data_IF_233449330350
#
_entry.id   IF_233449330350
#
_cell.length_a   1.000
_cell.length_b   1.000
_cell.length_c   1.000
_cell.angle_alpha   90.00
_cell.angle_beta   90.00
_cell.angle_gamma   90.00
#
_symmetry.space_group_name_H-M   'P 1'
#
loop_
_entity.id
_entity.type
_entity.pdbx_description
1 polymer ?
#
# COMPACT_ATOMS: atom_id res chain seq x y z
N UNK A 1 -15.54 44.01 -22.87
CA UNK A 1 -15.00 42.52 -23.40
C UNK A 1 -15.58 41.51 -21.85
N UNK A 2 -16.24 40.83 -22.41
CA UNK A 2 -17.05 40.38 -21.51
C UNK A 2 -16.30 38.48 -20.79
N UNK A 3 -15.23 38.78 -19.58
CA UNK A 3 -14.90 37.82 -19.18
C UNK A 3 -16.07 36.59 -18.76
N UNK A 4 -16.26 35.87 -19.41
CA UNK A 4 -16.64 34.44 -19.09
C UNK A 4 -15.77 33.41 -18.04
N UNK A 5 -15.97 34.19 -16.60
CA UNK A 5 -15.23 32.78 -15.80
C UNK A 5 -15.95 31.71 -15.85
N UNK A 6 -15.08 31.05 -16.72
CA UNK A 6 -15.64 28.99 -16.47
C UNK A 6 -15.26 28.64 -15.23
N UNK A 7 -16.39 28.54 -14.61
CA UNK A 7 -16.56 27.71 -13.59
C UNK A 7 -16.50 26.61 -13.57
N UNK A 8 -15.01 25.87 -13.99
CA UNK A 8 -14.67 24.10 -14.28
C UNK A 8 -15.28 23.27 -12.92
N UNK A 9 -16.30 22.92 -12.50
CA UNK A 9 -16.96 21.98 -11.51
C UNK A 9 -15.94 20.62 -11.99
N UNK A 10 -14.78 20.38 -10.96
CA UNK A 10 -14.35 19.36 -10.98
C UNK A 10 -15.54 18.33 -10.38
N UNK A 11 -15.29 16.96 -11.36
CA UNK A 11 -16.31 16.27 -11.57
C UNK A 11 -15.85 15.54 -9.53
N UNK A 12 -17.07 15.80 -8.95
CA UNK A 12 -17.25 15.10 -7.40
C UNK A 12 -16.50 14.00 -7.02
N UNK A 13 -15.52 13.69 -6.20
CA UNK A 13 -15.09 12.63 -5.67
C UNK A 13 -15.67 11.09 -5.53
N UNK A 14 -16.04 10.25 -6.91
CA UNK A 14 -16.42 8.79 -6.45
C UNK A 14 -16.53 8.23 -5.29
N UNK A 15 -17.97 8.15 -4.53
CA UNK A 15 -18.40 7.38 -3.64
C UNK A 15 -18.56 5.76 -3.85
N UNK A 16 -17.46 4.55 -4.00
CA UNK A 16 -18.55 3.36 -4.43
C UNK A 16 -18.62 2.94 -3.19
N UNK A 17 -19.68 1.10 -3.05
CA UNK A 17 -20.07 0.65 -2.33
C UNK A 17 -20.18 -0.80 -2.30
N UNK A 18 -19.47 -1.64 -1.61
CA UNK A 18 -19.52 -3.33 -2.41
C UNK A 18 -18.60 -3.94 -1.59
N UNK A 19 -18.10 -5.01 -1.63
CA UNK A 19 -17.23 -6.17 -1.94
C UNK A 19 -15.97 -5.47 -2.60
N UNK A 20 -14.56 -4.75 -1.69
CA UNK A 20 -13.57 -4.35 -2.25
C UNK A 20 -12.95 -5.59 -3.11
N UNK A 21 -13.02 -6.66 -2.47
CA UNK A 21 -12.35 -8.22 -2.99
C UNK A 21 -12.66 -8.18 -4.13
N UNK A 22 -14.05 -8.63 -4.13
CA UNK A 22 -15.06 -8.73 -5.66
C UNK A 22 -14.46 -7.81 -7.03
N UNK A 23 -14.70 -6.53 -6.13
CA UNK A 23 -14.20 -5.50 -6.96
C UNK A 23 -12.59 -5.86 -7.43
N UNK A 24 -11.40 -5.71 -6.93
CA UNK A 24 -10.44 -5.83 -7.77
C UNK A 24 -9.86 -7.49 -8.11
N UNK A 25 -11.17 -8.40 -8.07
CA UNK A 25 -10.56 -9.72 -8.58
C UNK A 25 -11.37 -9.57 -10.13
N UNK A 26 -12.56 -8.58 -10.01
CA UNK A 26 -13.38 -8.44 -11.60
C UNK A 26 -12.20 -7.22 -12.23
N UNK A 27 -11.52 -6.64 -11.38
CA UNK A 27 -10.20 -5.64 -12.68
C UNK A 27 -9.12 -6.58 -12.77
N UNK A 28 -8.44 -7.60 -11.92
CA UNK A 28 -7.93 -8.46 -12.46
C UNK A 28 -7.95 -9.18 -13.60
N UNK A 29 -9.52 -9.92 -13.81
CA UNK A 29 -10.30 -10.68 -14.65
C UNK A 29 -10.28 -9.69 -16.15
N UNK A 30 -10.64 -9.00 -15.95
CA UNK A 30 -10.25 -7.23 -17.35
C UNK A 30 -8.90 -7.27 -17.90
N UNK A 31 -8.10 -7.42 -16.91
CA UNK A 31 -6.60 -6.87 -17.53
C UNK A 31 -5.85 -7.81 -19.06
N UNK A 32 -5.75 -6.81 -19.89
CA UNK A 32 -5.29 -7.05 -21.56
C UNK A 32 -4.45 -8.54 -21.20
N UNK A 33 -4.72 -8.96 -21.97
CA UNK A 33 -4.08 -10.50 -22.23
C UNK A 33 -2.74 -10.66 -22.76
N UNK A 34 -2.05 -11.49 -22.60
CA UNK A 34 -0.34 -11.70 -23.66
C UNK A 34 -0.79 -11.59 -25.32
N UNK A 35 0.11 -10.41 -25.65
CA UNK A 35 0.37 -10.44 -27.10
C UNK A 35 -1.30 -9.75 -27.43
N UNK A 36 -1.71 -8.95 -26.92
CA UNK A 36 -2.67 -7.80 -27.48
C UNK A 36 -2.43 -6.96 -27.83
N UNK A 37 -0.91 -6.23 -27.47
CA UNK A 37 -0.21 -4.91 -27.96
C UNK A 37 -1.29 -3.70 -27.70
N UNK A 38 -2.02 -3.94 -26.69
CA UNK A 38 -2.67 -2.53 -26.33
C UNK A 38 -2.00 -1.74 -24.68
N UNK A 39 -0.85 -2.42 -24.51
CA UNK A 39 -0.08 -1.62 -23.38
C UNK A 39 0.92 -0.45 -23.91
N UNK A 40 0.41 0.82 -23.50
CA UNK A 40 1.67 1.81 -23.74
C UNK A 40 1.96 2.09 -22.51
N UNK A 41 3.77 2.70 -22.60
CA UNK A 41 3.58 3.44 -21.07
C UNK A 41 3.41 5.00 -21.08
N UNK A 42 2.89 5.64 -19.91
CA UNK A 42 2.38 6.54 -19.93
C UNK A 42 3.50 7.98 -20.11
N UNK A 43 2.88 8.99 -20.77
CA UNK A 43 3.84 9.72 -21.23
C UNK A 43 4.28 10.54 -20.25
N UNK A 44 4.93 11.23 -20.07
CA UNK A 44 6.02 12.29 -18.98
C UNK A 44 5.23 12.83 -18.47
N UNK A 45 4.23 13.86 -18.79
CA UNK A 45 3.47 14.82 -17.93
C UNK A 45 2.24 13.95 -17.21
N UNK A 46 1.87 12.46 -18.18
CA UNK A 46 1.21 11.49 -16.93
C UNK A 46 1.60 11.10 -15.39
N UNK A 47 2.75 10.55 -15.75
CA UNK A 47 3.79 10.36 -14.95
C UNK A 47 3.60 10.85 -13.72
N UNK A 48 4.17 13.01 -13.88
CA UNK A 48 4.32 13.87 -13.15
C UNK A 48 3.19 13.89 -12.91
N UNK A 49 1.93 13.95 -13.21
CA UNK A 49 0.21 14.23 -12.75
C UNK A 49 -0.05 13.10 -12.05
N UNK A 50 0.00 11.80 -12.37
CA UNK A 50 -0.48 10.54 -11.38
C UNK A 50 0.76 10.83 -10.34
N UNK A 51 1.83 10.88 -10.61
CA UNK A 51 2.50 10.82 -8.99
C UNK A 51 2.33 11.96 -8.11
N UNK A 52 1.81 12.91 -8.83
CA UNK A 52 1.40 14.46 -7.42
C UNK A 52 -0.15 13.63 -7.38
N UNK A 53 -0.87 13.10 -8.22
CA UNK A 53 -2.45 12.37 -7.37
C UNK A 53 -1.81 11.16 -6.23
N UNK A 54 -1.01 10.67 -6.73
CA UNK A 54 -0.24 9.38 -5.43
C UNK A 54 -0.06 10.51 -3.73
N UNK A 55 0.81 11.62 -3.74
CA UNK A 55 1.40 12.26 -3.30
C UNK A 55 0.03 12.86 -2.12
N UNK A 56 -0.71 13.15 -3.57
CA UNK A 56 -1.99 13.76 -2.57
C UNK A 56 -2.73 12.87 -2.07
N UNK A 57 -3.26 11.60 -2.34
CA UNK A 57 -3.74 10.82 -2.00
C UNK A 57 -3.32 10.12 -0.36
N UNK A 58 -1.55 10.02 -0.27
CA UNK A 58 -0.99 9.42 0.99
C UNK A 58 -1.00 10.62 1.94
N UNK A 59 -1.20 11.68 1.75
CA UNK A 59 -1.65 13.26 2.25
C UNK A 59 -2.81 13.39 3.05
N UNK A 60 -4.25 12.34 2.47
CA UNK A 60 -5.51 12.67 2.65
C UNK A 60 -6.24 13.80 2.02
N UNK A 61 -5.23 14.31 0.55
CA UNK A 61 -6.01 15.40 0.29
C UNK A 61 -6.79 15.14 -1.59
N UNK A 62 -7.60 14.27 -1.11
CA UNK A 62 -8.39 13.62 -2.25
C UNK A 62 -9.07 14.67 -3.63
N UNK A 63 -9.48 15.80 -2.96
CA UNK A 63 -9.95 16.31 -4.11
C UNK A 63 -8.68 16.99 -5.28
N UNK A 64 -7.42 17.45 -4.28
CA UNK A 64 -6.72 17.55 -5.33
C UNK A 64 -5.94 16.54 -5.94
N UNK A 65 -6.07 15.30 -5.25
CA UNK A 65 -5.85 14.07 -5.93
C UNK A 65 -6.46 13.75 -7.30
N UNK A 66 -7.69 13.77 -7.16
CA UNK A 66 -8.63 14.05 -8.42
C UNK A 66 -8.42 15.42 -8.88
N UNK A 67 -7.92 15.78 -9.07
CA UNK A 67 -7.53 17.09 -10.06
C UNK A 67 -6.08 16.88 -10.70
N UNK A 68 -5.65 16.23 -10.39
CA UNK A 68 -3.84 15.83 -11.02
C UNK A 68 -4.88 14.44 -11.91
N UNK A 69 -5.44 13.85 -11.00
CA UNK A 69 -5.59 12.71 -12.00
C UNK A 69 -6.41 12.35 -13.07
N UNK A 70 -7.44 13.46 -13.19
CA UNK A 70 -8.46 13.25 -14.14
C UNK A 70 -8.06 13.77 -15.58
N UNK A 71 -6.85 14.52 -15.61
CA UNK A 71 -6.33 14.90 -16.93
C UNK A 71 -5.69 13.31 -17.62
N UNK A 72 -5.15 12.37 -16.98
CA UNK A 72 -4.29 11.87 -17.74
C UNK A 72 -5.52 10.39 -17.38
N UNK A 73 -6.62 10.48 -17.73
CA UNK A 73 -7.58 9.33 -17.87
C UNK A 73 -7.78 8.49 -16.46
N UNK A 74 -7.58 9.04 -15.58
CA UNK A 74 -7.76 8.54 -14.04
C UNK A 74 -8.81 9.15 -13.14
N UNK A 75 -9.13 8.25 -12.19
CA UNK A 75 -9.87 9.19 -11.01
C UNK A 75 -9.62 8.55 -9.92
N UNK A 76 -9.73 9.26 -8.94
CA UNK A 76 -9.82 8.80 -7.19
C UNK A 76 -10.99 8.45 -6.62
N UNK A 77 -11.24 7.39 -6.37
CA UNK A 77 -11.99 6.72 -5.47
C UNK A 77 -12.35 6.69 -4.06
N UNK A 78 -13.63 7.12 -3.34
CA UNK A 78 -13.82 6.75 -2.19
C UNK A 78 -14.41 5.26 -2.23
N UNK A 79 -13.36 3.64 -1.26
CA UNK A 79 -14.45 2.90 -2.13
C UNK A 79 -14.87 2.43 -0.61
N UNK A 80 -15.99 1.91 -0.25
CA UNK A 80 -16.72 1.40 1.30
C UNK A 80 -16.54 0.10 1.02
N UNK A 81 -15.72 -0.69 1.26
CA UNK A 81 -15.93 -1.88 1.42
C UNK A 81 -17.13 -2.42 2.97
N UNK A 82 -18.14 -2.86 2.32
CA UNK A 82 -19.34 -3.32 3.43
C UNK A 82 -19.63 -4.95 3.39
N UNK A 83 -18.34 -5.44 3.13
CA UNK A 83 -17.91 -6.92 2.88
C UNK A 83 -18.35 -7.72 4.63
N UNK A 84 -17.97 -6.75 5.90
CA UNK A 84 -18.14 -6.90 6.66
C UNK A 84 -19.46 -6.19 7.94
N UNK A 85 -19.35 -6.42 9.11
CA UNK A 85 -20.65 -5.76 10.01
C UNK A 85 -20.10 -4.26 10.10
N UNK A 86 -18.64 -3.99 10.11
CA UNK A 86 -18.33 -2.78 10.07
C UNK A 86 -17.98 -2.00 9.00
N UNK A 87 -18.13 -1.10 8.29
CA UNK A 87 -17.94 -0.78 6.87
C UNK A 87 -16.09 0.06 6.93
N UNK A 88 -15.16 -0.45 6.26
CA UNK A 88 -13.95 0.12 5.96
C UNK A 88 -13.90 1.29 4.89
N UNK A 89 -13.10 1.77 4.43
CA UNK A 89 -12.84 2.68 3.82
C UNK A 89 -11.27 2.46 3.50
N UNK A 90 -11.62 2.94 1.89
CA UNK A 90 -10.06 2.54 1.00
C UNK A 90 -10.17 3.79 0.15
N UNK A 91 -9.13 4.15 -0.45
CA UNK A 91 -8.99 5.61 -1.40
C UNK A 91 -7.84 4.57 -2.55
N UNK A 92 -8.64 4.74 -3.49
CA UNK A 92 -8.17 4.24 -4.94
C UNK A 92 -8.09 5.08 -6.01
N UNK A 93 -6.56 5.06 -6.75
CA UNK A 93 -6.42 5.77 -7.97
C UNK A 93 -6.58 4.56 -8.73
N UNK A 94 -7.41 4.97 -10.12
CA UNK A 94 -7.53 3.74 -11.05
C UNK A 94 -7.68 4.76 -12.21
N UNK A 95 -7.95 4.00 -13.82
CA UNK A 95 -8.53 4.01 -15.16
C UNK A 95 -9.99 4.77 -14.71
N UNK A 96 -10.43 5.90 -15.33
CA UNK A 96 -11.40 6.24 -15.69
C UNK A 96 -12.40 5.28 -16.04
N UNK A 97 -13.52 4.91 -16.12
CA UNK A 97 -14.41 4.13 -16.82
C UNK A 97 -14.48 4.02 -18.37
N UNK A 98 -13.81 3.25 -19.10
CA UNK A 98 -13.51 2.85 -20.46
C UNK A 98 -12.04 3.28 -20.80
N UNK A 99 -11.65 4.23 -19.90
CA UNK A 99 -9.80 4.33 -19.90
C UNK A 99 -9.43 3.36 -21.03
N UNK A 100 -8.60 3.07 -21.72
CA UNK A 100 -7.44 2.13 -22.56
C UNK A 100 -6.02 2.58 -21.62
N UNK A 101 -5.70 3.12 -20.85
CA UNK A 101 -4.85 3.13 -19.91
C UNK A 101 -4.61 2.03 -19.18
N UNK A 102 -4.09 1.09 -19.38
CA UNK A 102 -3.56 0.14 -19.00
C UNK A 102 -2.33 -0.24 -17.44
N UNK A 103 -2.46 1.02 -17.14
CA UNK A 103 -1.02 1.92 -16.29
C UNK A 103 -1.31 1.15 -14.99
N UNK A 104 -2.29 0.17 -14.21
CA UNK A 104 -2.78 -0.37 -13.26
C UNK A 104 -3.09 0.55 -12.24
N UNK A 105 -3.41 -0.28 -10.94
CA UNK A 105 -4.13 0.62 -9.57
C UNK A 105 -3.79 0.91 -8.65
N UNK A 106 -3.91 1.39 -7.47
CA UNK A 106 -3.56 1.82 -6.50
C UNK A 106 -4.73 1.69 -5.55
N UNK A 107 -5.00 1.10 -4.48
CA UNK A 107 -5.19 1.03 -3.28
C UNK A 107 -4.98 1.31 -2.08
N UNK A 108 -5.36 2.44 -1.46
CA UNK A 108 -4.98 2.91 -0.11
C UNK A 108 -6.07 2.79 1.30
N UNK A 109 -5.43 2.17 2.74
CA UNK A 109 -5.89 1.97 3.43
C UNK A 109 -5.19 2.78 4.58
N UNK A 110 -6.37 4.33 4.41
CA UNK A 110 -5.38 5.61 5.48
C UNK A 110 -5.43 5.21 7.16
N UNK A 111 -5.92 3.47 7.66
CA UNK A 111 -6.17 3.50 8.94
C UNK A 111 -5.17 2.10 8.95
N UNK A 112 -4.18 1.74 8.15
CA UNK A 112 -3.50 0.80 8.20
C UNK A 112 -2.27 0.80 9.38
N UNK A 113 -1.97 -0.13 10.36
CA UNK A 113 -0.99 -0.48 11.11
C UNK A 113 -0.07 -0.77 10.42
N UNK A 114 0.32 -1.67 9.68
CA UNK A 114 1.34 -1.97 8.88
C UNK A 114 2.15 -1.02 7.57
N UNK A 115 3.13 -0.13 7.88
CA UNK A 115 3.72 0.54 6.92
C UNK A 115 4.42 -0.35 5.81
N UNK A 116 3.45 -1.28 5.07
CA UNK A 116 3.61 -2.23 3.87
C UNK A 116 2.37 -1.55 2.52
N UNK A 117 3.51 -1.62 1.43
CA UNK A 117 2.80 -1.10 0.07
C UNK A 117 3.19 -2.84 -0.43
N UNK A 118 1.57 -3.31 -0.82
CA UNK A 118 1.80 -4.70 -1.25
C UNK A 118 1.73 -4.73 -3.20
N UNK A 119 2.57 -5.13 -3.98
CA UNK A 119 3.03 -5.19 -5.25
C UNK A 119 2.64 -6.36 -5.96
N UNK A 120 1.52 -6.74 -6.85
CA UNK A 120 1.25 -7.33 -7.76
C UNK A 120 1.77 -6.80 -9.60
N UNK A 121 3.27 -7.38 -9.57
CA UNK A 121 3.41 -6.61 -11.10
C UNK A 121 3.24 -8.11 -12.12
N UNK A 122 2.13 -9.23 -11.74
CA UNK A 122 2.73 -9.64 -12.47
C UNK A 122 0.84 -10.46 -12.26
N UNK A 123 0.17 -10.08 -12.32
CA UNK A 123 -1.20 -10.06 -11.36
C UNK A 123 -2.03 -11.71 -12.00
N UNK A 124 -2.03 -11.56 -13.10
CA UNK A 124 -2.29 -13.05 -13.98
C UNK A 124 -1.38 -14.00 -14.40
N UNK A 125 0.14 -13.03 -14.74
CA UNK A 125 0.89 -14.26 -15.89
C UNK A 125 1.71 -14.99 -14.17
N UNK A 126 1.89 -14.53 -13.27
CA UNK A 126 2.45 -15.22 -12.69
C UNK A 126 1.09 -15.65 -11.12
N UNK A 127 0.21 -17.08 -12.27
CA UNK A 127 -1.40 -17.17 -11.45
C UNK A 127 -1.55 -17.02 -10.01
N UNK A 128 -2.97 -16.22 -10.06
CA UNK A 128 -3.43 -15.60 -8.82
C UNK A 128 -2.64 -14.54 -7.93
N UNK A 129 -1.01 -14.28 -8.52
CA UNK A 129 -0.75 -13.07 -7.09
C UNK A 129 -1.07 -11.82 -7.14
N UNK A 130 -2.19 -11.86 -8.31
CA UNK A 130 -3.23 -9.78 -8.21
C UNK A 130 -4.13 -10.84 -6.72
N UNK A 131 -5.14 -11.78 -7.16
CA UNK A 131 -5.89 -12.54 -5.95
C UNK A 131 -5.29 -12.55 -4.76
N UNK A 132 -4.09 -13.28 -4.50
CA UNK A 132 -3.74 -13.38 -3.22
C UNK A 132 -2.89 -11.56 -2.89
N UNK A 133 -2.48 -10.85 -3.74
CA UNK A 133 -2.11 -9.37 -2.85
C UNK A 133 -3.15 -8.65 -2.40
N UNK A 134 -4.56 -9.51 -3.33
CA UNK A 134 -6.02 -8.53 -2.67
C UNK A 134 -6.23 -9.01 -1.82
N UNK A 135 -6.33 -10.24 -1.27
CA UNK A 135 -6.45 -10.80 0.29
C UNK A 135 -5.54 -10.76 1.11
N UNK A 136 -4.75 -10.03 0.64
CA UNK A 136 -3.73 -10.08 1.69
C UNK A 136 -3.70 -8.46 2.46
N UNK A 137 -4.31 -7.62 1.08
CA UNK A 137 -4.22 -6.29 1.56
C UNK A 137 -5.18 -6.16 2.19
N UNK A 138 -6.43 -6.88 2.58
CA UNK A 138 -7.54 -6.71 3.35
C UNK A 138 -7.50 -7.74 4.37
N UNK A 139 -6.47 -8.25 4.18
CA UNK A 139 -6.51 -9.44 5.74
C UNK A 139 -5.20 -8.84 6.73
N UNK A 140 -4.11 -7.99 6.36
CA UNK A 140 -2.81 -7.65 6.83
C UNK A 140 -2.81 -6.72 7.18
N UNK A 141 -4.15 -5.37 7.09
CA UNK A 141 -4.34 -4.21 7.49
C UNK A 141 -3.04 -3.37 6.77
N UNK A 142 -2.17 -3.70 5.97
CA UNK A 142 -1.28 -2.56 5.23
C UNK A 142 -1.86 -1.45 4.43
N UNK A 143 -0.62 -0.23 4.42
CA UNK A 143 -1.52 1.00 3.83
C UNK A 143 -1.17 0.96 2.14
N UNK A 144 -1.02 -0.15 1.36
CA UNK A 144 -1.48 -0.26 -0.07
C UNK A 144 -0.90 -1.15 -0.53
N UNK A 145 -2.08 -1.21 -1.92
CA UNK A 145 -1.92 -2.74 -2.61
C UNK A 145 -1.58 -1.99 -3.98
N UNK A 146 -0.54 -2.06 -4.64
CA UNK A 146 -0.33 -1.98 -6.59
C UNK A 146 -0.76 -3.29 -7.59
N UNK A 147 -1.47 -2.90 -7.99
CA UNK A 147 -1.72 -3.58 -9.02
C UNK A 147 -1.37 -3.50 -10.77
N UNK A 148 -0.46 -4.36 -11.56
CA UNK A 148 -0.53 -3.87 -12.67
C UNK A 148 -1.58 -3.95 -13.99
N UNK A 149 -2.02 -2.93 -14.34
CA UNK A 149 -2.54 -2.99 -15.28
C UNK A 149 -2.56 -3.98 -16.70
N UNK A 150 -1.75 -4.71 -16.92
CA UNK A 150 -1.46 -5.35 -18.05
C UNK A 150 -0.78 -6.63 -17.80
N UNK A 151 -0.71 -7.63 -18.96
CA UNK A 151 0.05 -8.79 -18.57
C UNK A 151 1.49 -8.76 -19.48
N UNK A 152 2.33 -8.52 -18.36
CA UNK A 152 3.53 -8.98 -18.46
C UNK A 152 4.37 -8.85 -19.94
N UNK A 153 3.91 -9.70 -20.60
CA UNK A 153 3.76 -9.79 -22.54
C UNK A 153 2.96 -9.54 -22.80
N UNK A 154 2.18 -8.27 -22.55
CA UNK A 154 0.64 -7.82 -23.44
C UNK A 154 1.41 -6.85 -24.66
N UNK A 155 2.42 -6.00 -24.62
CA UNK A 155 3.51 -5.33 -25.47
C UNK A 155 4.66 -6.16 -26.38
N UNK A 156 4.70 -5.35 -27.25
CA UNK A 156 6.14 -6.24 -28.25
C UNK A 156 6.86 -5.25 -28.21
N UNK A 157 7.12 -4.20 -27.54
CA UNK A 157 7.74 -2.96 -27.72
C UNK A 157 8.63 -3.18 -26.58
N UNK A 158 10.03 -3.09 -26.80
CA UNK A 158 11.39 -3.54 -25.21
C UNK A 158 11.42 -2.23 -24.91
N UNK A 159 11.64 -2.86 -23.52
CA UNK A 159 12.27 -1.34 -22.45
C UNK A 159 13.75 -1.60 -22.95
N UNK A 160 14.19 -0.13 -22.18
CA UNK A 160 15.33 0.13 -22.74
C UNK A 160 16.17 0.03 -21.15
N UNK A 161 15.20 -0.47 -20.20
CA UNK A 161 16.36 -1.39 -18.88
C UNK A 161 16.71 -2.51 -19.55
N UNK A 162 18.16 -2.85 -18.43
CA UNK A 162 18.93 -3.64 -18.51
C UNK A 162 18.42 -5.18 -18.09
N UNK A 163 18.76 -6.03 -18.83
CA UNK A 163 18.11 -7.68 -18.61
C UNK A 163 17.46 -8.51 -19.82
N UNK A 164 17.23 -9.56 -19.08
CA UNK A 164 16.44 -10.31 -20.39
C UNK A 164 15.88 -11.35 -19.96
N UNK A 165 14.52 -12.26 -20.76
CA UNK A 165 13.90 -12.69 -20.18
C UNK A 165 13.18 -13.36 -21.58
N UNK A 166 12.77 -14.90 -20.79
CA UNK A 166 12.30 -16.13 -21.92
C UNK A 166 10.50 -15.96 -21.79
N UNK A 167 10.31 -15.11 -20.56
CA UNK A 167 8.62 -15.53 -20.06
C UNK A 167 7.78 -15.20 -21.47
N UNK A 168 8.37 -14.64 -21.94
CA UNK A 168 7.50 -13.89 -23.65
C UNK A 168 7.53 -14.08 -24.87
N UNK A 169 8.49 -15.70 -24.75
CA UNK A 169 9.23 -16.40 -25.92
C UNK A 169 10.45 -16.47 -26.03
N UNK A 170 11.67 -15.89 -27.03
CA UNK A 170 12.44 -16.47 -26.94
C UNK A 170 13.47 -15.33 -25.89
N UNK A 171 14.78 -15.47 -25.74
CA UNK A 171 15.06 -14.61 -24.48
C UNK A 171 15.38 -13.25 -25.47
N UNK A 172 14.83 -12.67 -24.96
CA UNK A 172 15.13 -10.82 -25.44
C UNK A 172 14.49 -10.08 -24.62
N UNK A 173 15.01 -8.26 -24.92
CA UNK A 173 14.62 -7.73 -23.62
C UNK A 173 13.35 -8.07 -22.88
N UNK A 174 13.53 -7.08 -21.64
CA UNK A 174 11.95 -7.18 -21.19
C UNK A 174 11.12 -6.31 -21.75
N UNK A 175 9.89 -6.66 -21.98
CA UNK A 175 8.54 -5.44 -22.98
C UNK A 175 8.81 -4.39 -21.97
N UNK A 176 7.95 -3.33 -22.70
CA UNK A 176 7.26 -2.41 -21.52
C UNK A 176 5.99 -3.04 -20.90
N UNK A 177 5.56 -3.59 -21.34
CA UNK A 177 4.48 -4.48 -20.54
C UNK A 177 4.74 -4.88 -18.95
N UNK A 178 6.26 -5.42 -18.66
CA UNK A 178 6.62 -6.16 -18.10
C UNK A 178 7.14 -4.90 -16.71
N UNK A 179 5.83 -4.68 -16.08
CA UNK A 179 6.01 -3.78 -15.42
C UNK A 179 7.40 -3.41 -13.97
N UNK A 180 7.25 -4.48 -13.95
CA UNK A 180 8.57 -4.97 -12.94
C UNK A 180 10.09 -4.23 -13.47
N UNK A 181 10.42 -4.08 -14.70
CA UNK A 181 11.13 -4.31 -15.71
C UNK A 181 11.32 -2.79 -16.07
N UNK A 182 10.32 -1.97 -16.04
CA UNK A 182 10.15 -0.74 -16.68
C UNK A 182 10.16 0.76 -15.51
N UNK A 183 11.67 1.37 -15.73
CA UNK A 183 11.12 2.78 -14.78
C UNK A 183 10.41 3.88 -15.19
N UNK A 184 10.13 3.79 -16.73
CA UNK A 184 8.93 4.56 -17.17
C UNK A 184 7.33 4.23 -16.61
N UNK A 185 6.71 3.05 -16.16
CA UNK A 185 6.19 2.55 -16.03
C UNK A 185 5.52 3.57 -14.31
N UNK A 186 3.62 3.49 -14.28
CA UNK A 186 3.23 4.30 -14.01
C UNK A 186 3.71 3.44 -12.25
N UNK A 187 3.79 1.95 -12.46
CA UNK A 187 4.30 1.37 -11.64
C UNK A 187 5.41 1.79 -10.63
N UNK A 188 6.45 2.07 -11.48
CA UNK A 188 7.50 2.47 -11.30
C UNK A 188 7.45 3.95 -10.01
N UNK A 189 6.45 5.08 -10.81
CA UNK A 189 6.24 5.81 -10.45
C UNK A 189 5.69 5.88 -8.85
N UNK A 190 4.81 5.56 -8.73
CA UNK A 190 4.09 5.11 -7.71
C UNK A 190 4.87 4.10 -6.55
N UNK A 191 5.56 3.90 -6.87
CA UNK A 191 6.71 3.21 -5.95
C UNK A 191 7.57 4.85 -5.39
N UNK A 192 8.16 5.33 -6.00
CA UNK A 192 8.80 6.17 -5.93
C UNK A 192 7.82 7.50 -4.91
N UNK A 193 6.80 7.82 -5.08
CA UNK A 193 6.05 8.69 -4.51
C UNK A 193 5.93 8.19 -2.90
N UNK A 194 5.42 6.55 -2.98
CA UNK A 194 5.03 5.99 -1.65
C UNK A 194 6.50 5.97 -0.91
N UNK A 195 7.77 5.98 -1.59
CA UNK A 195 9.10 5.74 -0.72
C UNK A 195 9.39 7.32 -0.08
N UNK A 196 9.09 7.92 -0.99
CA UNK A 196 9.20 9.37 -0.79
C UNK A 196 8.08 9.97 0.82
N UNK A 197 7.05 8.97 0.45
CA UNK A 197 6.18 9.60 1.36
C UNK A 197 6.40 9.17 2.70
N UNK A 198 7.51 7.85 3.17
CA UNK A 198 7.80 6.83 3.54
C UNK A 198 7.25 5.66 4.50
N UNK A 199 6.47 4.94 3.11
CA UNK A 199 6.35 3.72 3.00
C UNK A 199 7.82 3.01 3.38
N UNK A 200 8.29 1.75 4.85
CA UNK A 200 8.96 0.88 5.30
C UNK A 200 9.34 0.06 3.98
N UNK A 201 7.99 -0.64 4.09
CA UNK A 201 8.38 -1.99 3.08
C UNK A 201 7.28 -2.07 1.79
N UNK A 202 8.19 -2.70 0.57
CA UNK A 202 7.69 -2.90 -0.72
C UNK A 202 7.60 -4.37 -0.94
N UNK A 203 6.68 -4.96 -0.76
CA UNK A 203 6.32 -6.52 -1.22
C UNK A 203 5.44 -7.00 -2.22
N UNK A 204 6.54 -7.28 -2.85
CA UNK A 204 6.42 -7.86 -4.81
C UNK A 204 6.41 -9.31 -4.54
N UNK A 205 5.07 -9.53 -4.94
CA UNK A 205 4.37 -10.79 -5.22
C UNK A 205 4.79 -11.21 -6.54
N UNK A 206 5.61 -12.68 -6.99
CA UNK A 206 5.74 -13.39 -7.99
C UNK A 206 5.27 -14.83 -8.01
N UNK A 207 5.40 -15.24 -9.00
CA UNK A 207 5.36 -16.95 -9.28
C UNK A 207 6.07 -17.48 -9.99
N UNK A 208 6.67 -18.87 -9.94
CA UNK A 208 7.44 -19.35 -11.12
C UNK A 208 6.46 -20.78 -10.78
N UNK A 209 6.87 -21.75 -12.34
CA UNK A 209 6.69 -22.79 -12.86
C UNK A 209 8.03 -24.11 -11.66
N UNK A 210 7.46 -24.66 -10.68
CA UNK A 210 8.40 -25.27 -9.96
C UNK A 210 9.42 -26.60 -10.50
N UNK A 211 10.47 -26.67 -10.53
CA UNK A 211 11.08 -27.60 -11.03
C UNK A 211 11.84 -28.24 -9.68
N UNK A 212 12.32 -29.87 -10.18
CA UNK A 212 12.81 -30.56 -9.26
C UNK A 212 13.96 -30.00 -8.90
N UNK A 213 14.63 -29.96 -7.31
CA UNK A 213 15.25 -28.74 -6.66
C UNK A 213 15.05 -27.74 -6.40
N UNK A 214 13.82 -26.90 -6.67
CA UNK A 214 13.30 -25.39 -6.53
C UNK A 214 13.03 -25.80 -5.17
N UNK A 215 13.12 -24.74 -4.11
CA UNK A 215 12.09 -24.44 -2.97
C UNK A 215 10.91 -24.32 -3.10
N UNK A 216 10.20 -23.86 -1.66
CA UNK A 216 8.38 -23.33 -2.49
C UNK A 216 8.79 -22.24 -2.25
N UNK A 217 9.71 -21.14 -1.58
CA UNK A 217 9.76 -20.02 -1.62
C UNK A 217 11.76 -19.61 -2.44
N UNK A 218 10.97 -18.73 -3.31
CA UNK A 218 12.78 -18.11 -3.34
C UNK A 218 12.37 -16.34 -3.12
N UNK A 219 13.12 -15.65 -2.09
CA UNK A 219 13.20 -14.45 -1.30
C UNK A 219 14.53 -13.53 -1.65
N UNK A 220 14.22 -12.48 -2.27
CA UNK A 220 14.83 -11.45 -2.58
C UNK A 220 14.85 -10.19 -2.04
N UNK A 221 16.03 -9.65 -2.07
CA UNK A 221 15.69 -8.02 -1.40
C UNK A 221 16.31 -7.39 -2.89
N UNK A 222 16.71 -7.95 -3.63
CA UNK A 222 17.07 -7.59 -4.87
C UNK A 222 18.89 -7.41 -5.23
N UNK A 223 19.26 -7.84 -4.10
CA UNK A 223 21.04 -7.59 -4.05
C UNK A 223 21.55 -9.36 -3.20
N UNK A 224 22.65 -9.07 -3.39
CA UNK A 224 23.64 -9.81 -2.47
C UNK A 224 23.97 -9.64 -1.14
N UNK A 225 23.43 -8.76 -0.64
CA UNK A 225 23.56 -7.85 0.50
C UNK A 225 22.59 -8.20 1.65
N UNK A 226 23.39 -8.60 2.65
CA UNK A 226 22.34 -8.38 3.86
C UNK A 226 22.31 -6.95 4.56
N UNK A 227 20.49 -6.77 4.79
CA UNK A 227 20.25 -5.32 5.06
C UNK A 227 20.67 -5.16 6.89
N UNK A 228 20.70 -4.38 7.67
CA UNK A 228 20.83 -4.08 8.91
C UNK A 228 19.72 -4.74 9.46
N UNK A 229 18.54 -4.29 8.97
CA UNK A 229 17.05 -4.61 9.12
C UNK A 229 16.54 -5.74 8.18
N UNK A 230 16.36 -7.19 8.47
CA UNK A 230 16.22 -8.34 7.83
C UNK A 230 14.61 -8.63 7.57
N UNK A 231 13.76 -8.33 6.83
CA UNK A 231 12.48 -8.71 6.98
C UNK A 231 12.25 -9.87 6.39
N UNK A 232 13.23 -10.27 5.51
CA UNK A 232 13.18 -11.28 4.91
C UNK A 232 13.65 -12.58 5.61
N UNK A 233 14.23 -12.56 6.53
CA UNK A 233 15.07 -13.63 7.62
C UNK A 233 14.11 -13.46 8.60
N UNK A 234 13.00 -13.25 8.95
CA UNK A 234 12.07 -12.96 9.62
C UNK A 234 10.90 -13.82 9.01
N UNK A 235 10.48 -13.23 8.01
CA UNK A 235 9.28 -13.68 6.79
C UNK A 235 9.70 -15.44 6.98
N UNK A 236 10.93 -15.91 6.35
CA UNK A 236 11.52 -17.46 6.54
C UNK A 236 11.04 -18.07 8.02
N UNK A 237 11.45 -17.50 8.81
CA UNK A 237 11.47 -17.58 10.40
C UNK A 237 10.23 -18.31 10.78
N UNK A 238 9.20 -17.01 10.11
CA UNK A 238 7.79 -17.12 10.79
C UNK A 238 7.17 -18.31 10.21
N UNK A 239 7.05 -18.31 8.28
CA UNK A 239 6.65 -19.30 7.33
C UNK A 239 7.02 -20.91 8.42
N UNK A 240 8.34 -20.80 8.38
CA UNK A 240 9.02 -22.29 9.25
C UNK A 240 8.63 -22.52 10.33
N UNK A 241 7.86 -21.86 10.99
CA UNK A 241 7.76 -22.32 12.59
C UNK A 241 6.14 -22.34 12.23
N UNK A 242 5.43 -22.12 10.98
CA UNK A 242 4.33 -22.46 11.08
C UNK A 242 4.18 -23.78 10.26
N UNK A 243 5.35 -24.03 9.37
CA UNK A 243 5.09 -25.31 8.66
C UNK A 243 6.36 -25.66 7.94
N UNK A 244 7.17 -26.30 9.51
CA UNK A 244 8.80 -26.99 9.06
C UNK A 244 8.81 -27.73 7.74
N UNK A 245 8.36 -28.33 7.03
CA UNK A 245 8.07 -28.58 5.64
C UNK A 245 8.59 -27.55 4.55
N UNK A 246 8.70 -26.12 4.50
CA UNK A 246 8.74 -25.32 3.48
C UNK A 246 9.83 -25.28 3.62
N UNK A 247 10.61 -25.44 1.62
CA UNK A 247 12.12 -25.31 1.82
C UNK A 247 11.93 -23.66 1.59
N UNK A 248 13.29 -22.61 1.73
CA UNK A 248 13.59 -21.65 0.69
C UNK A 248 14.63 -21.37 0.18
N UNK A 249 14.89 -20.19 -0.62
CA UNK A 249 15.88 -20.25 -0.91
C UNK A 249 16.57 -18.05 -0.91
N UNK A 250 16.97 -17.78 0.01
CA UNK A 250 16.76 -16.57 0.55
C UNK A 250 18.35 -16.39 -0.07
N UNK A 251 18.16 -14.88 -1.22
CA UNK A 251 19.25 -14.56 -2.41
C UNK A 251 20.55 -14.17 -1.65
N UNK A 252 20.36 -13.31 -0.25
CA UNK A 252 21.45 -12.69 0.12
C UNK A 252 22.51 -13.71 1.27
N UNK A 253 21.39 -14.30 1.71
CA UNK A 253 21.68 -15.72 2.41
C UNK A 253 22.54 -16.89 1.62
N UNK A 254 21.65 -17.56 0.40
CA UNK A 254 22.09 -18.41 -0.17
C UNK A 254 22.71 -18.08 -1.99
N UNK A 255 23.63 -17.22 -1.94
CA UNK A 255 24.76 -16.75 -2.26
C UNK A 255 25.14 -17.26 -4.11
N UNK A 256 25.20 -18.44 -3.85
CA UNK A 256 25.46 -19.67 -5.07
C UNK A 256 24.46 -20.47 -5.86
N UNK A 257 22.78 -19.17 -5.35
CA UNK A 257 21.35 -19.62 -5.80
C UNK A 257 21.18 -18.19 -7.02
N UNK A 258 21.04 -18.67 -8.19
CA UNK A 258 21.43 -17.63 -9.35
C UNK A 258 19.57 -17.48 -10.07
N UNK A 259 18.85 -17.99 -9.94
CA UNK A 259 17.55 -18.37 -9.86
C UNK A 259 16.64 -17.29 -9.65
N UNK A 260 15.94 -16.45 -10.21
CA UNK A 260 14.72 -15.55 -9.67
C UNK A 260 15.53 -14.36 -8.47
N UNK A 261 16.48 -13.69 -8.66
CA UNK A 261 17.33 -13.19 -8.11
C UNK A 261 16.70 -11.96 -7.53
N UNK A 262 15.91 -11.17 -8.53
CA UNK A 262 15.37 -9.89 -8.78
C UNK A 262 16.05 -8.39 -9.01
N UNK A 263 17.64 -8.73 -9.34
CA UNK A 263 18.95 -8.06 -9.67
C UNK A 263 18.51 -7.01 -10.61
N UNK A 264 17.56 -6.94 -11.49
CA UNK A 264 16.85 -6.62 -12.83
C UNK A 264 15.68 -5.80 -12.36
N UNK A 265 15.59 -6.22 -11.14
CA UNK A 265 13.86 -5.12 -11.21
C UNK A 265 14.58 -3.99 -10.51
N UNK A 266 13.45 -2.43 -11.19
CA UNK A 266 13.67 -1.43 -11.26
C UNK A 266 13.01 -1.01 -10.19
N UNK A 267 12.28 -1.17 -9.24
CA UNK A 267 11.38 -0.75 -7.85
C UNK A 267 12.56 -1.74 -7.14
N UNK A 268 13.25 -2.56 -7.10
CA UNK A 268 14.11 -3.16 -5.86
C UNK A 268 15.09 -2.04 -6.05
N UNK A 269 15.61 -2.03 -7.39
CA UNK A 269 17.17 -1.12 -7.96
C UNK A 269 16.88 -0.04 -7.03
N UNK A 270 16.07 0.79 -7.47
CA UNK A 270 15.70 2.70 -7.00
C UNK A 270 15.43 2.37 -5.19
N UNK A 271 14.73 1.09 -4.42
CA UNK A 271 14.65 1.08 -2.94
C UNK A 271 16.12 0.88 -2.55
N UNK A 272 16.67 0.24 -2.85
CA UNK A 272 18.06 0.13 -2.80
C UNK A 272 19.20 0.67 -3.21
N UNK A 273 18.34 2.49 -3.59
CA UNK A 273 19.93 3.22 -3.87
C UNK A 273 20.30 2.97 -4.80
N UNK A 274 20.03 2.49 -5.94
CA UNK A 274 20.66 2.59 -7.49
C UNK A 274 20.73 3.96 -7.78
N UNK A 275 21.75 4.34 -8.19
CA UNK A 275 21.70 5.68 -9.16
C UNK A 275 21.13 5.69 -10.14
N UNK A 276 21.09 4.55 -11.28
CA UNK A 276 20.80 4.91 -11.95
C UNK A 276 19.33 2.91 -12.15
N UNK A 277 18.29 2.56 -11.83
CA UNK A 277 17.26 1.63 -11.29
C UNK A 277 17.21 1.15 -12.82
N UNK A 278 17.23 1.95 -14.00
CA UNK A 278 17.17 1.09 -15.29
C UNK A 278 18.27 0.01 -15.72
N UNK A 279 19.63 0.41 -15.40
CA UNK A 279 20.23 -0.55 -15.85
C UNK A 279 21.58 -0.75 -14.88
N UNK A 280 21.55 -0.51 -13.76
CA UNK A 280 22.02 -0.61 -13.11
C UNK A 280 21.50 -0.99 -11.57
N UNK A 281 22.32 -2.67 -11.14
CA UNK A 281 22.11 -3.34 -10.13
C UNK A 281 22.46 -2.38 -8.76
N UNK A 282 21.63 -2.65 -7.94
CA UNK A 282 21.91 -1.97 -6.39
C UNK A 282 23.29 -2.58 -6.03
N UNK A 283 23.91 -1.79 -5.16
CA UNK A 283 25.24 -2.40 -4.39
C UNK A 283 24.96 -2.70 -2.71
N UNK A 284 23.62 -1.58 -2.30
CA UNK A 284 23.79 -1.54 -1.19
C UNK A 284 22.65 -2.27 -1.06
N UNK A 285 21.78 -2.87 0.26
CA UNK A 285 20.35 -3.08 0.71
C UNK A 285 19.57 -2.56 1.71
N UNK A 286 18.46 -1.75 1.53
CA UNK A 286 18.13 -0.74 2.94
C UNK A 286 17.10 -2.07 3.83
N UNK A 287 16.83 -3.13 3.26
CA UNK A 287 15.77 -3.74 3.84
C UNK A 287 14.57 -3.30 3.14
N UNK A 288 14.17 -2.68 2.30
CA UNK A 288 12.93 -2.11 2.10
C UNK A 288 12.15 -2.87 0.89
N UNK A 289 13.10 -3.55 -0.04
CA UNK A 289 12.63 -3.97 -0.70
C UNK A 289 12.02 -5.54 -0.83
N UNK A 290 11.28 -6.34 -1.04
CA UNK A 290 10.82 -7.79 -0.39
C UNK A 290 10.78 -8.23 -1.67
N UNK A 291 11.65 -8.89 -2.60
CA UNK A 291 10.82 -9.91 -3.99
C UNK A 291 10.52 -11.21 -3.42
N UNK A 292 9.25 -11.60 -3.36
CA UNK A 292 8.75 -13.57 -3.47
C UNK A 292 8.13 -14.09 -4.57
N UNK A 293 8.65 -15.03 -4.64
CA UNK A 293 8.43 -16.16 -5.64
C UNK A 293 8.45 -17.29 -5.43
N UNK A 294 7.08 -17.35 -5.56
CA UNK A 294 6.07 -18.34 -4.95
C UNK A 294 6.08 -19.47 -5.88
N UNK A 295 6.03 -21.08 -5.50
CA UNK A 295 5.33 -21.77 -5.93
C UNK A 295 3.62 -22.12 -5.94
N UNK A 296 3.15 -22.85 -6.56
CA UNK A 296 2.00 -23.00 -7.20
C UNK A 296 1.07 -23.28 -5.99
N UNK A 297 1.19 -24.64 -5.69
CA UNK A 297 0.14 -25.49 -4.83
C UNK A 297 0.02 -24.94 -3.74
N UNK A 298 1.22 -24.59 -2.65
CA UNK A 298 1.31 -24.00 -1.37
C UNK A 298 0.92 -22.59 -1.44
N UNK A 299 1.12 -21.36 -2.27
CA UNK A 299 0.99 -20.29 -1.89
C UNK A 299 0.32 -19.51 -2.59
N UNK A 300 0.03 -20.07 -4.27
CA UNK A 300 -0.89 -19.07 -5.34
C UNK A 300 -2.48 -19.76 -5.31
N UNK A 301 -2.39 -20.87 -5.57
CA UNK A 301 -3.76 -21.79 -6.00
C UNK A 301 -4.56 -21.30 -4.93
N UNK A 302 -4.86 -21.30 -4.03
CA UNK A 302 -6.04 -20.26 -3.13
C UNK A 302 -6.21 -20.07 -1.72
N UNK A 303 -6.86 -20.04 -0.79
CA UNK A 303 -6.77 -19.28 -0.05
C UNK A 303 -6.22 -19.64 1.11
N UNK A 304 -6.00 -20.82 1.25
CA UNK A 304 -5.22 -21.38 2.23
C UNK A 304 -3.89 -21.24 1.84
N UNK A 305 -3.02 -21.20 0.49
CA UNK A 305 -1.77 -20.03 0.84
C UNK A 305 -1.77 -19.40 1.00
N UNK A 306 -2.87 -18.38 0.96
CA UNK A 306 -2.90 -16.84 1.07
C UNK A 306 -2.75 -16.49 2.44
N UNK A 307 -3.14 -17.59 3.34
CA UNK A 307 -3.24 -17.61 4.80
C UNK A 307 -2.19 -17.67 5.06
N UNK A 308 -1.30 -19.01 4.84
CA UNK A 308 -0.39 -19.07 5.40
C UNK A 308 0.96 -18.39 5.04
N UNK A 309 1.11 -17.60 3.79
CA UNK A 309 1.18 -15.87 3.52
C UNK A 309 1.32 -15.18 4.06
N UNK A 310 -0.22 -14.89 4.74
CA UNK A 310 -0.38 -14.02 5.52
C UNK A 310 0.02 -14.06 6.70
N UNK A 311 0.19 -15.00 7.60
CA UNK A 311 0.19 -15.29 8.82
C UNK A 311 2.46 -15.46 9.31
N UNK A 312 2.67 -15.84 7.77
CA UNK A 312 4.00 -15.72 7.79
C UNK A 312 4.37 -13.73 7.71
N UNK A 313 3.49 -13.23 6.99
CA UNK A 313 3.70 -11.83 6.73
C UNK A 313 3.23 -11.35 8.80
N UNK A 314 2.70 -11.71 9.30
CA UNK A 314 1.88 -11.03 10.19
C UNK A 314 3.06 -11.14 11.09
N UNK A 315 3.92 -12.24 11.22
CA UNK A 315 4.80 -12.68 12.41
C UNK A 315 6.18 -11.72 11.93
N UNK A 316 6.68 -11.50 10.36
CA UNK A 316 7.70 -10.41 9.99
C UNK A 316 7.38 -9.09 10.56
N UNK A 317 6.23 -8.78 10.15
CA UNK A 317 5.97 -7.53 10.18
C UNK A 317 4.34 -7.02 11.40
N UNK A 318 4.98 -7.15 12.60
CA UNK A 318 4.59 -6.11 13.78
C UNK A 318 3.51 -5.40 13.24
N UNK A 319 2.40 -5.18 13.33
CA UNK A 319 1.41 -4.63 13.69
C UNK A 319 1.49 -3.49 14.51
N UNK A 320 2.22 -2.28 14.49
CA UNK A 320 2.14 -0.99 15.71
C UNK A 320 0.86 -0.40 15.24
N UNK A 321 -0.54 -1.71 15.84
CA UNK A 321 -1.26 -0.24 16.54
C UNK A 321 -0.85 0.63 17.34
N UNK A 322 -0.69 1.56 17.11
CA UNK A 322 0.22 3.14 17.41
C UNK A 322 0.04 2.64 18.65
N UNK A 323 0.99 2.33 19.72
CA UNK A 323 0.88 2.68 20.89
C UNK A 323 0.79 3.73 21.13
N UNK A 324 -0.36 3.86 22.19
CA UNK A 324 -1.20 4.04 23.17
C UNK A 324 -0.43 5.82 22.49
N UNK A 325 -1.09 6.41 21.45
CA UNK A 325 -0.74 8.20 21.60
C UNK A 325 -1.02 8.51 22.61
N UNK A 326 -0.16 8.88 24.14
CA UNK A 326 -0.05 9.90 24.64
C UNK A 326 -0.09 11.24 24.49
N UNK A 327 -0.99 12.17 23.92
CA UNK A 327 -0.67 13.39 23.56
C UNK A 327 -0.15 14.20 25.02
N UNK A 328 1.10 14.44 25.67
CA UNK A 328 1.04 15.53 26.48
C UNK A 328 0.56 16.38 26.07
N UNK A 329 -0.68 17.27 26.16
CA UNK A 329 -0.93 18.68 26.00
C UNK A 329 -0.50 19.92 27.10
N UNK A 330 0.19 19.40 28.20
CA UNK A 330 0.85 20.01 29.59
C UNK A 330 1.16 19.11 30.41
N UNK A 331 2.42 19.60 31.21
CA UNK A 331 2.27 18.55 32.37
C UNK A 331 1.49 17.64 33.08
N UNK A 332 0.20 18.49 33.28
CA UNK A 332 -1.13 17.95 33.90
C UNK A 332 -2.37 17.37 33.14
N UNK A 333 -1.44 17.44 32.12
CA UNK A 333 -2.70 16.84 30.95
C UNK A 333 -2.11 15.83 29.95
N UNK A 334 -3.17 14.35 29.76
CA UNK A 334 -2.27 13.65 28.73
C UNK A 334 -3.81 12.88 28.36
N UNK A 335 -3.45 12.20 27.00
CA UNK A 335 -4.71 12.08 26.63
C UNK A 335 -4.25 11.04 25.72
N UNK A 336 -4.72 9.67 25.66
CA UNK A 336 -4.30 8.19 25.40
C UNK A 336 -5.46 7.70 24.49
N UNK A 337 -4.82 7.92 23.23
CA UNK A 337 -5.78 7.33 22.18
C UNK A 337 -6.04 5.59 22.13
N UNK A 338 -6.56 5.18 22.52
CA UNK A 338 -6.68 3.89 22.76
C UNK A 338 -7.90 3.10 21.31
N UNK A 339 -7.11 1.75 20.80
CA UNK A 339 -8.42 1.00 19.75
C UNK A 339 -9.83 1.39 19.82
N UNK A 340 -10.34 1.33 21.25
CA UNK A 340 -11.97 0.85 21.65
C UNK A 340 -12.40 2.57 22.06
N UNK A 341 -11.19 3.26 23.08
CA UNK A 341 -11.70 4.46 23.68
C UNK A 341 -10.51 5.56 23.46
N UNK A 342 -11.26 6.58 23.92
CA UNK A 342 -10.38 7.85 24.46
C UNK A 342 -9.97 7.81 26.16
N UNK A 343 -8.56 7.76 26.43
CA UNK A 343 -8.51 7.91 27.73
C UNK A 343 -8.38 9.78 28.27
N UNK A 344 -8.27 10.12 28.78
CA UNK A 344 -7.79 11.45 29.74
C UNK A 344 -7.46 11.75 31.05
N UNK A 345 -6.12 12.31 31.05
CA UNK A 345 -5.41 11.74 32.17
C UNK A 345 -5.11 12.89 33.14
N UNK A 346 -5.80 13.69 34.07
CA UNK A 346 -5.47 15.47 34.42
C UNK A 346 -5.37 15.28 35.79
N UNK A 347 -4.36 15.97 35.80
CA UNK A 347 -3.57 15.74 37.39
C UNK A 347 -3.51 17.53 37.84
N UNK A 348 -4.41 18.41 37.72
CA UNK A 348 -4.61 19.57 38.15
C UNK A 348 -5.51 19.63 38.97
N UNK A 349 -5.88 20.35 39.92
CA UNK A 349 -7.08 20.59 40.70
C UNK A 349 -8.34 21.33 40.36
N UNK A 350 -8.38 21.92 39.63
CA UNK A 350 -9.68 22.48 39.05
C UNK A 350 -10.23 21.50 37.78
N UNK A 351 -11.79 21.43 37.69
CA UNK A 351 -12.47 20.87 36.86
C UNK A 351 -12.35 20.96 35.57
N UNK A 352 -12.30 20.42 34.49
CA UNK A 352 -12.45 20.65 33.38
C UNK A 352 -13.92 20.18 32.58
N UNK A 353 -14.08 21.27 31.47
CA UNK A 353 -14.59 20.77 30.51
C UNK A 353 -14.26 20.37 29.14
N UNK A 354 -14.68 18.65 28.95
CA UNK A 354 -13.97 18.35 27.52
C UNK A 354 -15.20 18.36 26.64
N UNK A 355 -14.84 18.59 25.59
CA UNK A 355 -15.66 18.50 24.66
C UNK A 355 -14.77 17.94 23.41
N UNK A 356 -15.81 16.68 22.55
CA UNK A 356 -15.18 15.73 21.47
C UNK A 356 -16.44 16.41 20.58
N UNK A 357 -15.77 16.86 18.99
CA UNK A 357 -17.30 17.13 18.30
C UNK A 357 -16.56 16.15 17.40
N UNK A 358 -17.21 15.84 16.34
CA UNK A 358 -16.72 15.37 15.01
C UNK A 358 -16.80 16.88 14.26
N UNK A 359 -16.10 16.53 12.73
CA UNK A 359 -15.70 17.82 11.78
C UNK A 359 -17.07 18.64 11.32
N UNK A 360 -18.59 17.95 11.19
CA UNK A 360 -19.58 18.01 11.57
C UNK A 360 -20.12 18.70 12.40
N UNK A 361 -19.53 19.14 13.15
CA UNK A 361 -19.96 19.69 14.39
C UNK A 361 -20.80 18.89 15.75
N UNK A 362 -21.28 17.94 15.49
CA UNK A 362 -21.89 16.64 16.30
C UNK A 362 -21.23 16.82 17.67
N UNK A 363 -21.56 17.27 18.74
CA UNK A 363 -20.58 16.52 20.01
C UNK A 363 -21.06 15.12 20.45
N UNK A 364 -20.19 15.02 20.73
CA UNK A 364 -20.03 12.75 20.96
C UNK A 364 -20.11 12.96 22.49
N UNK A 365 -19.27 13.68 23.39
CA UNK A 365 -19.00 13.78 24.63
C UNK A 365 -19.14 15.39 25.20
N UNK A 366 -19.77 15.89 26.25
CA UNK A 366 -19.58 17.05 27.03
C UNK A 366 -19.52 16.41 28.60
N UNK A 367 -18.56 16.66 29.37
CA UNK A 367 -18.43 16.50 30.75
C UNK A 367 -17.39 16.80 31.58
N UNK A 368 -17.49 16.63 32.97
CA UNK A 368 -16.83 17.28 34.40
C UNK A 368 -16.21 15.73 35.28
N UNK A 369 -14.99 15.80 34.91
CA UNK A 369 -14.38 15.55 36.19
C UNK A 369 -12.58 14.90 36.09
N UNK A 370 -11.55 15.11 36.63
CA UNK A 370 -10.35 14.53 36.92
C UNK A 370 -10.47 13.14 37.41
N UNK A 371 -9.38 12.05 36.62
CA UNK A 371 -9.76 10.69 36.74
C UNK A 371 -10.82 9.80 36.68
N UNK A 372 -11.44 9.61 35.85
CA UNK A 372 -11.95 8.20 35.13
C UNK A 372 -12.06 8.40 33.90
N UNK A 373 -11.51 7.32 33.34
CA UNK A 373 -12.26 6.40 31.86
C UNK A 373 -13.75 6.68 31.57
N UNK A 374 -14.27 6.46 30.65
CA UNK A 374 -14.16 5.78 29.32
C UNK A 374 -15.19 6.59 28.01
N UNK A 375 -14.81 6.48 27.08
CA UNK A 375 -15.89 7.40 26.07
C UNK A 375 -16.14 5.90 24.58
N UNK A 376 -16.60 5.68 24.32
CA UNK A 376 -16.78 4.83 22.88
C UNK A 376 -17.76 6.07 21.84
N UNK A 377 -16.26 6.43 21.29
CA UNK A 377 -16.64 6.51 20.11
C UNK A 377 -16.40 5.93 18.16
N UNK A 378 -17.61 6.69 17.92
CA UNK A 378 -17.75 5.98 16.53
C UNK A 378 -15.80 6.00 15.80
N UNK A 379 -15.72 5.02 15.47
CA UNK A 379 -14.37 4.33 14.85
C UNK A 379 -14.58 5.22 13.14
N UNK A 380 -13.23 5.37 12.92
CA UNK A 380 -13.02 5.60 11.53
C UNK A 380 -13.45 7.23 11.64
N UNK A 381 -13.59 8.36 12.76
CA UNK A 381 -13.69 9.83 12.00
C UNK A 381 -13.12 10.70 12.27
N UNK A 382 -12.94 11.55 12.56
CA UNK A 382 -11.74 12.84 12.31
C UNK A 382 -12.63 13.65 13.87
N UNK A 383 -12.33 13.49 14.80
CA UNK A 383 -12.60 14.34 16.04
C UNK A 383 -12.02 15.74 16.17
N UNK A 384 -12.45 16.44 16.92
CA UNK A 384 -11.85 17.54 17.49
C UNK A 384 -12.11 17.90 18.94
N UNK A 385 -11.20 17.60 19.72
CA UNK A 385 -11.28 17.35 21.13
C UNK A 385 -10.57 19.29 21.36
N UNK A 386 -11.28 19.56 22.45
CA UNK A 386 -11.10 20.68 23.26
C UNK A 386 -11.41 20.79 24.02
N UNK A 387 -10.63 20.92 25.40
CA UNK A 387 -10.49 20.89 27.06
C UNK A 387 -10.97 22.65 26.99
N UNK A 388 -11.72 23.17 28.39
CA UNK A 388 -11.60 24.15 28.83
C UNK A 388 -11.28 23.85 30.15
N UNK A 389 -11.24 25.21 31.10
CA UNK A 389 -11.04 25.36 32.32
C UNK A 389 -12.81 25.49 32.18
N UNK A 390 -13.31 24.55 33.53
CA UNK A 390 -14.89 24.46 34.25
C UNK A 390 -15.08 25.94 34.22
N UNK A 391 -14.59 26.16 35.33
CA UNK A 391 -15.60 28.22 35.85
C UNK A 391 -15.17 29.30 34.77
N UNK A 392 -13.42 29.16 34.17
CA UNK A 392 -13.67 30.21 33.34
C UNK A 392 -14.06 29.95 32.12
N UNK A 393 -13.78 28.59 31.51
CA UNK A 393 -14.75 28.34 30.10
C UNK A 393 -13.23 28.82 29.33
N UNK A 394 -11.69 29.37 29.88
CA UNK A 394 -10.68 29.65 29.53
C UNK A 394 -10.18 28.13 28.32
N UNK A 395 -9.63 28.43 26.98
CA UNK A 395 -9.52 27.00 26.72
C UNK A 395 -7.96 26.67 26.63
N UNK A 396 -7.68 25.58 27.62
CA UNK A 396 -6.79 24.72 27.85
C UNK A 396 -6.11 24.32 26.72
N UNK A 397 -6.69 23.43 25.70
CA UNK A 397 -5.87 22.67 24.87
C UNK A 397 -7.24 22.45 23.90
N UNK A 398 -6.89 22.43 22.46
CA UNK A 398 -7.72 21.83 21.58
C UNK A 398 -6.76 21.10 20.02
N UNK A 399 -7.05 19.90 19.84
CA UNK A 399 -6.33 19.06 19.07
C UNK A 399 -7.19 18.52 17.58
N UNK A 400 -6.86 18.61 16.65
CA UNK A 400 -7.19 17.39 15.80
C UNK A 400 -7.21 15.88 16.30
N UNK A 401 -7.86 14.81 16.37
CA UNK A 401 -7.07 13.62 17.02
C UNK A 401 -8.25 12.61 15.67
N UNK A 402 -7.38 11.62 15.29
CA UNK A 402 -7.84 10.36 14.71
C UNK A 402 -7.96 9.53 15.64
N UNK A 403 -9.43 8.96 15.19
CA UNK A 403 -9.96 7.58 16.23
C UNK A 403 -10.14 6.30 15.06
N UNK A 404 -8.93 5.73 15.37
CA UNK A 404 -9.40 4.52 14.25
C UNK A 404 -10.04 3.74 14.23
#
# INVERSE_FOLDING_TARGET
>A
MLFVLAVEYLPAQRVLFGHLRAYLEDYILTLPVAGSNVYHDPDPDDLVRLGMAVDQIVAGNLTDAQAHATASGYEVIRYIDNSSTSNREFWGLQPQPGSTNYWGVLFWNPVACRNIVLQCPHPRFDSNTGLEGTYLFLNLDVKGLMISGTHRCNSIAPTACSGSTTACGSNAAYRISDIAHNDQSLFQRMTVSLSAFGVDYFIQLHGFAKSSGDPNLIISNGTRTTPEDDPIARLRDGLYAIDPQLTFKIVHIHTDWTKLTAFTNTQGRYLNESEEPCSRNATTATGRFIHIEQEYDRFRKDEAGWDLMREGLESAFTCAVVANHSLSMSPLLQIHILPDRLQIVYGGDLPLRITIATADGRIWYAGRNSQDQFYFLPHGVMCFLVVRDWEQGTLLAQKKIFLP
#
